data_IF_808731152374
#
_entry.id   IF_808731152374
#
_cell.length_a   1.000
_cell.length_b   1.000
_cell.length_c   1.000
_cell.angle_alpha   90.00
_cell.angle_beta   90.00
_cell.angle_gamma   90.00
#
_symmetry.space_group_name_H-M   'P 1'
#
loop_
_entity.id
_entity.type
_entity.pdbx_description
1 polymer ?
#
# COMPACT_ATOMS: atom_id res chain seq x y z
N UNK A 1 -15.28 6.79 13.46
CA UNK A 1 -14.11 7.18 12.58
C UNK A 1 -14.06 8.87 11.91
N UNK A 2 -13.35 9.35 12.35
CA UNK A 2 -13.18 11.00 12.05
C UNK A 2 -13.00 10.90 10.15
N UNK A 3 -14.59 10.64 9.70
CA UNK A 3 -14.19 11.41 8.30
C UNK A 3 -13.43 11.03 7.29
N UNK A 4 -12.01 10.76 7.61
CA UNK A 4 -10.96 10.22 6.43
C UNK A 4 -11.06 8.90 6.89
N UNK A 5 -11.03 8.04 5.58
CA UNK A 5 -10.32 6.96 5.69
C UNK A 5 -8.97 6.38 3.84
N UNK A 6 -8.65 5.43 4.00
CA UNK A 6 -8.35 4.91 2.48
C UNK A 6 -8.77 4.03 2.30
N UNK A 7 -9.82 3.01 1.45
CA UNK A 7 -10.55 2.37 0.52
C UNK A 7 -9.08 1.64 -0.27
N UNK A 8 -9.83 -0.11 -0.08
CA UNK A 8 -8.46 -0.58 -1.15
C UNK A 8 -8.89 -1.24 -2.04
N UNK A 9 -8.95 -1.58 -3.22
CA UNK A 9 -9.51 -3.08 -3.78
C UNK A 9 -7.89 -3.88 -3.81
N UNK A 10 -8.33 -5.07 -2.92
CA UNK A 10 -7.25 -5.66 -2.42
C UNK A 10 -7.00 -6.30 -3.67
N UNK A 11 -6.45 -6.90 -4.50
CA UNK A 11 -6.78 -7.76 -5.90
C UNK A 11 -5.68 -6.73 -7.06
N UNK A 12 -6.29 -5.37 -6.59
CA UNK A 12 -5.36 -4.45 -7.49
C UNK A 12 -4.09 -3.83 -7.29
N UNK A 13 -3.24 -3.27 -8.55
CA UNK A 13 -2.03 -3.41 -8.56
C UNK A 13 -1.30 -2.02 -8.77
N UNK A 14 -0.15 -1.54 -8.76
CA UNK A 14 -0.08 0.09 -8.93
C UNK A 14 -0.31 1.02 -8.62
N UNK A 15 -0.77 0.96 -7.45
CA UNK A 15 -1.63 1.81 -7.11
C UNK A 15 -3.39 2.31 -7.28
N UNK A 16 -3.38 1.32 -8.18
CA UNK A 16 -4.88 1.10 -8.70
C UNK A 16 -5.36 0.77 -7.67
N UNK A 17 -7.40 1.29 -7.99
CA UNK A 17 -7.99 1.22 -6.69
C UNK A 17 -7.99 1.41 -5.38
N UNK A 18 -7.08 2.22 -5.52
CA UNK A 18 -7.08 3.14 -4.14
C UNK A 18 -7.49 4.44 -4.32
N UNK A 19 -8.39 4.81 -3.27
CA UNK A 19 -9.06 5.90 -3.19
C UNK A 19 -8.59 6.53 -1.42
N UNK A 20 -8.29 7.74 -1.29
CA UNK A 20 -8.56 8.65 0.01
C UNK A 20 -10.27 9.05 -0.23
N UNK A 21 -10.36 9.22 1.20
CA UNK A 21 -11.59 9.51 1.18
C UNK A 21 -11.00 10.80 2.69
N UNK A 22 -11.12 11.98 2.25
CA UNK A 22 -10.66 13.36 3.31
C UNK A 22 -12.06 14.29 3.32
N UNK A 23 -13.18 13.79 2.26
CA UNK A 23 -14.41 14.68 2.82
C UNK A 23 -15.39 14.19 1.95
N UNK A 24 -16.70 14.33 1.94
CA UNK A 24 -17.78 13.72 1.93
C UNK A 24 -18.38 13.84 0.05
N UNK A 25 -17.42 14.73 -0.51
CA UNK A 25 -17.57 14.97 -2.01
C UNK A 25 -16.85 13.48 -2.86
N UNK A 26 -15.74 13.38 -1.65
CA UNK A 26 -14.83 11.75 -2.26
C UNK A 26 -15.72 10.82 -1.96
N UNK A 27 -16.23 10.91 -0.70
CA UNK A 27 -17.42 9.27 -0.24
C UNK A 27 -18.01 9.16 -1.32
N UNK A 28 -19.11 10.31 -2.03
CA UNK A 28 -20.05 10.40 -2.89
C UNK A 28 -19.59 10.02 -4.40
N UNK A 29 -18.49 10.10 -4.61
CA UNK A 29 -17.97 10.11 -5.73
C UNK A 29 -17.77 8.40 -5.88
N UNK A 30 -16.83 7.74 -5.06
CA UNK A 30 -16.60 6.74 -5.07
C UNK A 30 -17.87 5.69 -4.95
N UNK A 31 -18.84 6.12 -4.06
CA UNK A 31 -19.89 5.47 -3.85
C UNK A 31 -20.90 5.15 -5.00
N UNK A 32 -20.70 6.41 -5.69
CA UNK A 32 -20.92 6.62 -7.36
C UNK A 32 -20.76 5.72 -8.86
N UNK A 33 -19.66 5.32 -8.21
CA UNK A 33 -18.82 4.59 -9.51
C UNK A 33 -19.04 2.88 -9.36
N UNK A 34 -19.32 2.69 -10.46
CA UNK A 34 -19.28 1.20 -10.96
C UNK A 34 -17.96 0.78 -10.34
N UNK A 35 -17.70 -0.42 -9.50
CA UNK A 35 -16.29 -1.17 -8.80
C UNK A 35 -17.15 -2.80 -9.55
N UNK A 36 -15.91 -3.05 -10.00
CA UNK A 36 -15.93 -4.84 -10.63
C UNK A 36 -15.76 -5.36 -9.68
N UNK A 37 -14.89 -5.20 -8.26
CA UNK A 37 -15.05 -5.79 -7.07
C UNK A 37 -15.67 -5.35 -5.74
N UNK A 38 -16.79 -6.07 -5.27
CA UNK A 38 -17.29 -6.02 -4.04
C UNK A 38 -16.79 -5.62 -2.83
N UNK A 39 -15.39 -6.33 -2.50
CA UNK A 39 -14.46 -6.01 -1.07
C UNK A 39 -14.19 -5.01 -1.45
N UNK A 40 -13.63 -4.22 -0.26
CA UNK A 40 -12.46 -3.40 -0.08
C UNK A 40 -12.35 -3.71 1.10
N UNK A 41 -10.61 -2.64 1.26
CA UNK A 41 -9.90 -2.97 2.70
C UNK A 41 -10.30 -1.78 2.77
N UNK A 42 -10.94 -1.79 4.28
CA UNK A 42 -11.05 0.22 4.91
C UNK A 42 -9.97 0.27 5.38
N UNK A 43 -8.79 1.11 5.85
CA UNK A 43 -8.30 1.36 6.43
C UNK A 43 -8.27 2.97 7.24
N UNK A 44 -7.31 3.12 8.25
CA UNK A 44 -8.17 4.43 8.60
C UNK A 44 -6.95 5.43 7.78
N UNK A 45 -6.76 6.81 7.38
CA UNK A 45 -6.05 7.67 6.91
C UNK A 45 -5.32 7.91 7.76
N UNK A 46 -3.93 8.03 7.50
CA UNK A 46 -2.67 8.29 8.33
C UNK A 46 -2.54 9.24 7.00
N UNK A 47 -2.32 10.82 7.46
CA UNK A 47 -1.64 11.73 7.02
C UNK A 47 -1.23 12.61 7.74
N UNK A 48 -1.01 14.15 7.44
CA UNK A 48 -0.71 14.56 8.35
C UNK A 48 -1.03 15.29 9.71
N UNK A 49 -0.16 15.44 10.85
CA UNK A 49 -1.01 15.59 12.12
C UNK A 49 -2.07 16.23 12.16
N UNK A 50 -2.26 17.19 11.82
CA UNK A 50 -3.60 18.33 11.38
C UNK A 50 -4.85 17.22 11.25
N UNK A 51 -4.88 16.78 9.79
CA UNK A 51 -5.86 15.71 8.87
C UNK A 51 -6.01 14.28 9.19
N UNK A 52 -4.74 13.55 9.76
CA UNK A 52 -5.21 12.24 10.03
C UNK A 52 -6.36 11.76 10.98
N UNK A 53 -6.73 10.50 10.72
CA UNK A 53 -7.96 9.86 11.47
C UNK A 53 -7.48 9.93 12.72
N UNK A 54 -8.36 10.27 13.32
CA UNK A 54 -8.45 9.52 15.14
C UNK A 54 -9.03 8.22 15.81
N UNK A 55 -8.03 7.40 16.12
CA UNK A 55 -8.55 6.07 16.37
C UNK A 55 -8.69 5.87 18.30
N UNK A 56 -9.70 4.99 18.23
CA UNK A 56 -9.83 4.82 19.68
C UNK A 56 -8.36 4.32 20.53
N UNK A 57 -7.14 4.00 20.15
CA UNK A 57 -5.39 3.70 20.47
C UNK A 57 -4.51 5.44 20.33
N UNK A 58 -5.36 6.45 19.54
CA UNK A 58 -4.52 7.93 19.15
C UNK A 58 -4.75 7.68 17.85
N UNK A 59 -4.23 8.78 17.73
CA UNK A 59 -3.92 9.48 15.89
C UNK A 59 -2.53 9.05 15.58
N UNK A 60 -2.56 8.34 14.76
CA UNK A 60 -1.05 7.74 13.48
C UNK A 60 -1.02 8.74 12.32
N UNK A 61 0.48 9.16 12.15
CA UNK A 61 0.83 10.29 11.58
C UNK A 61 1.80 10.05 10.33
N UNK A 62 2.14 10.39 9.73
CA UNK A 62 3.32 10.57 8.77
C UNK A 62 4.31 11.98 9.14
N UNK A 63 5.51 10.79 9.73
CA UNK A 63 6.69 11.91 9.41
C UNK A 63 6.93 12.61 8.67
N UNK A 64 7.07 11.38 7.83
CA UNK A 64 7.39 12.72 6.27
C UNK A 64 9.40 11.92 6.25
N UNK A 65 9.46 12.47 5.01
CA UNK A 65 11.19 12.55 4.79
C UNK A 65 11.96 14.00 5.87
N UNK A 66 13.15 13.98 5.86
CA UNK A 66 13.69 15.22 6.10
C UNK A 66 13.62 16.25 5.59
N UNK A 67 12.90 17.39 5.73
CA UNK A 67 12.51 18.93 5.20
C UNK A 67 13.37 19.01 4.01
N UNK A 68 13.33 18.95 3.09
CA UNK A 68 14.31 19.79 1.50
C UNK A 68 14.35 21.41 2.21
N UNK A 69 15.32 22.29 1.37
CA UNK A 69 15.67 23.69 1.28
C UNK A 69 14.46 24.34 1.25
N UNK A 70 13.16 24.17 1.08
CA UNK A 70 11.84 25.03 1.25
C UNK A 70 11.48 24.20 2.45
N UNK A 71 11.70 23.43 3.43
CA UNK A 71 10.81 22.88 4.32
C UNK A 71 9.71 22.28 4.18
N UNK A 72 10.13 21.53 3.24
CA UNK A 72 8.72 20.63 2.38
C UNK A 72 9.00 18.99 3.33
N UNK A 73 8.52 18.45 3.58
CA UNK A 73 8.52 17.40 3.69
C UNK A 73 7.25 16.14 2.80
N UNK A 74 7.38 14.73 2.57
CA UNK A 74 7.11 14.53 1.70
C UNK A 74 6.35 12.79 2.63
N UNK A 75 5.40 12.21 1.98
CA UNK A 75 5.57 10.98 2.06
C UNK A 75 6.16 9.70 1.82
N UNK A 76 6.73 9.18 2.27
CA UNK A 76 7.70 8.21 1.32
C UNK A 76 7.27 6.88 2.09
N UNK A 77 7.41 5.59 1.80
CA UNK A 77 7.79 4.55 1.78
C UNK A 77 9.11 3.55 2.03
N UNK A 78 9.36 2.25 2.43
CA UNK A 78 10.38 1.75 2.45
C UNK A 78 9.84 0.38 1.74
N UNK A 79 10.96 -0.18 0.82
CA UNK A 79 10.64 -1.55 0.63
C UNK A 79 11.71 -1.95 0.68
N UNK A 80 11.60 -2.85 1.76
CA UNK A 80 12.53 -4.39 2.42
C UNK A 80 11.66 -5.58 1.78
N UNK A 81 13.51 -6.17 1.00
CA UNK A 81 13.09 -7.31 -0.25
C UNK A 81 13.99 -8.50 0.74
N UNK A 82 13.66 -9.97 0.88
CA UNK A 82 14.49 -11.11 1.72
C UNK A 82 14.21 -12.46 0.93
N UNK A 83 15.44 -12.62 1.05
CA UNK A 83 15.26 -14.05 0.55
C UNK A 83 15.52 -15.39 1.55
N UNK A 84 14.46 -16.35 1.72
CA UNK A 84 15.04 -17.49 2.63
C UNK A 84 15.35 -18.27 1.88
N UNK A 85 16.35 -19.47 2.58
CA UNK A 85 17.29 -20.37 2.58
C UNK A 85 17.40 -21.47 3.51
N UNK A 86 17.82 -22.32 3.75
CA UNK A 86 18.07 -23.41 4.55
C UNK A 86 19.19 -22.47 5.75
N UNK A 87 19.17 -21.53 5.12
CA UNK A 87 20.26 -21.03 6.55
C UNK A 87 19.58 -19.63 7.38
N UNK A 88 18.42 -19.61 6.92
CA UNK A 88 17.16 -18.58 7.42
C UNK A 88 17.12 -17.49 6.36
N UNK A 89 16.22 -16.40 6.49
CA UNK A 89 16.38 -15.43 6.01
C UNK A 89 17.37 -14.18 5.91
N UNK A 90 17.86 -13.48 4.79
CA UNK A 90 18.88 -12.34 4.58
C UNK A 90 18.18 -11.32 3.77
N UNK A 91 18.18 -10.19 3.81
CA UNK A 91 17.97 -9.01 3.13
C UNK A 91 18.95 -9.09 1.84
N UNK A 92 18.13 -8.35 1.05
CA UNK A 92 18.97 -8.73 -0.06
C UNK A 92 18.70 -7.20 -1.09
N UNK A 93 17.20 -6.55 -0.92
CA UNK A 93 17.92 -5.38 -1.48
C UNK A 93 16.50 -4.23 -0.48
N UNK A 94 17.07 -3.01 -0.41
CA UNK A 94 16.03 -1.63 0.21
C UNK A 94 16.16 -0.65 -1.08
N UNK A 95 14.49 0.19 -1.38
CA UNK A 95 14.29 0.76 -1.33
C UNK A 95 13.24 2.07 -0.76
N UNK A 96 13.37 3.17 -1.21
CA UNK A 96 12.15 3.53 -0.71
C UNK A 96 11.77 4.37 -2.06
N UNK A 97 10.47 4.77 -2.02
CA UNK A 97 9.50 5.46 -2.66
C UNK A 97 8.95 6.76 -2.04
N UNK A 98 9.11 8.01 -2.63
CA UNK A 98 8.17 9.61 -2.08
C UNK A 98 7.00 9.32 -3.00
N UNK A 99 6.49 10.22 -2.22
CA UNK A 99 5.21 10.90 -2.86
C UNK A 99 5.62 12.05 -3.82
N UNK A 100 4.46 12.57 -4.58
CA UNK A 100 4.53 13.29 -5.63
C UNK A 100 4.81 14.79 -5.26
N UNK A 101 3.85 15.10 -4.27
CA UNK A 101 3.50 16.32 -3.77
C UNK A 101 4.05 16.49 -1.92
N UNK A 102 4.57 17.72 -1.76
CA UNK A 102 4.48 17.65 -0.23
C UNK A 102 3.52 17.16 0.68
N UNK A 103 3.57 16.87 2.01
CA UNK A 103 2.89 16.56 2.71
C UNK A 103 2.42 18.27 3.43
N UNK A 104 1.20 18.92 2.79
CA UNK A 104 0.39 19.67 3.37
C UNK A 104 0.02 19.78 4.51
N UNK A 105 0.20 20.58 6.01
CA UNK A 105 -0.47 21.01 7.47
C UNK A 105 -1.75 21.45 7.09
N UNK A 106 -2.46 21.91 5.85
CA UNK A 106 -3.96 21.99 5.81
C UNK A 106 -4.43 21.22 4.93
N UNK A 107 -5.04 20.92 4.57
CA UNK A 107 -6.25 20.69 3.61
C UNK A 107 -6.80 21.46 2.57
N UNK A 108 -7.02 21.76 1.52
CA UNK A 108 -8.17 22.34 1.04
C UNK A 108 -8.91 21.37 -0.10
N UNK A 109 -10.40 21.48 -0.07
CA UNK A 109 -11.62 20.77 -0.22
C UNK A 109 -11.34 20.27 -1.85
N UNK A 110 -10.15 21.04 -2.87
CA UNK A 110 -9.76 20.64 -4.00
C UNK A 110 -8.37 19.74 -3.82
N UNK A 111 -7.90 19.89 -3.09
CA UNK A 111 -6.42 19.05 -2.95
C UNK A 111 -6.57 17.35 -3.19
N UNK A 112 -5.70 17.12 -4.37
CA UNK A 112 -5.50 15.37 -4.16
C UNK A 112 -4.32 15.42 -3.65
N UNK A 113 -5.19 14.38 -2.65
CA UNK A 113 -4.38 13.96 -1.44
C UNK A 113 -3.54 12.41 -1.87
N UNK A 114 -4.19 12.22 -2.90
CA UNK A 114 -3.75 10.85 -3.10
C UNK A 114 -1.77 11.52 -4.02
N UNK A 115 -1.54 12.13 -4.21
CA UNK A 115 -0.48 12.75 -4.96
C UNK A 115 0.20 13.41 -3.98
N UNK A 116 0.01 13.65 -2.65
CA UNK A 116 0.64 13.77 -1.13
C UNK A 116 1.12 12.07 -0.79
N UNK A 117 0.34 11.18 -0.65
CA UNK A 117 0.05 10.04 0.17
C UNK A 117 0.57 8.88 -0.55
N UNK A 118 0.59 8.97 -1.81
CA UNK A 118 1.04 7.97 -2.89
C UNK A 118 2.13 7.89 -3.05
N UNK A 119 2.46 6.50 -2.89
CA UNK A 119 4.47 6.48 -3.46
C UNK A 119 4.66 5.72 -4.35
N UNK A 120 3.25 5.53 -5.53
CA UNK A 120 3.31 4.55 -6.47
C UNK A 120 4.09 5.24 -7.46
N UNK A 121 4.90 4.83 -8.20
CA UNK A 121 5.82 5.29 -9.49
C UNK A 121 5.34 4.75 -10.54
N UNK A 122 4.18 3.91 -10.86
CA UNK A 122 3.63 3.84 -12.02
C UNK A 122 2.71 5.27 -12.54
N UNK A 123 2.18 5.74 -13.66
CA UNK A 123 1.92 6.70 -14.63
C UNK A 123 1.03 6.40 -15.63
N UNK A 124 0.02 6.03 -15.44
CA UNK A 124 -0.46 6.14 -17.00
C UNK A 124 -0.95 6.95 -17.57
N UNK A 125 -0.34 7.24 -19.17
CA UNK A 125 -0.12 8.23 -19.94
C UNK A 125 -1.28 8.29 -21.06
N UNK A 126 -1.81 8.85 -21.57
CA UNK A 126 -2.92 9.43 -22.49
C UNK A 126 -3.45 8.62 -23.24
N UNK A 127 -2.71 7.71 -23.83
CA UNK A 127 -2.51 6.98 -24.64
C UNK A 127 -2.65 5.74 -24.23
N UNK A 128 -3.07 5.51 -22.74
CA UNK A 128 -2.95 4.36 -21.85
C UNK A 128 -1.95 3.18 -21.79
N UNK A 129 -0.86 3.88 -22.27
CA UNK A 129 0.38 3.01 -21.68
C UNK A 129 0.96 3.38 -20.16
N UNK A 130 2.24 2.90 -20.21
CA UNK A 130 1.70 2.75 -18.57
C UNK A 130 4.00 3.74 -18.70
N UNK A 131 4.06 4.60 -17.47
CA UNK A 131 5.45 5.07 -17.18
C UNK A 131 6.00 4.81 -15.66
N UNK A 132 7.15 5.03 -15.72
CA UNK A 132 7.17 4.73 -14.36
C UNK A 132 8.39 6.47 -14.26
N UNK A 133 7.64 6.88 -12.94
CA UNK A 133 8.54 7.87 -12.46
C UNK A 133 9.51 7.99 -11.48
N UNK A 134 10.61 7.27 -12.28
CA UNK A 134 12.04 7.06 -11.54
C UNK A 134 12.49 8.49 -10.66
N UNK A 135 12.05 9.35 -10.87
CA UNK A 135 12.59 10.61 -10.17
C UNK A 135 12.39 10.58 -8.77
N UNK A 136 11.36 10.03 -8.21
CA UNK A 136 10.77 9.45 -7.06
C UNK A 136 11.09 8.23 -6.25
N UNK A 137 11.95 7.71 -7.05
CA UNK A 137 12.57 6.10 -6.75
C UNK A 137 14.05 6.60 -5.45
N UNK A 138 14.23 6.36 -4.39
CA UNK A 138 15.45 6.96 -3.06
C UNK A 138 15.99 5.34 -3.31
N UNK A 139 17.16 5.09 -3.61
CA UNK A 139 18.04 4.05 -3.36
C UNK A 139 18.72 3.94 -1.96
N UNK A 140 18.89 3.19 -1.54
CA UNK A 140 20.29 2.79 -0.44
C UNK A 140 21.41 3.06 -1.09
N UNK A 141 21.72 4.64 -1.00
CA UNK A 141 23.16 5.00 -1.35
C UNK A 141 23.40 6.16 -0.27
N UNK A 142 24.34 6.32 0.27
CA UNK A 142 25.51 7.36 1.33
C UNK A 142 24.53 8.65 1.17
N UNK A 143 24.15 9.12 -0.35
CA UNK A 143 23.17 10.95 -0.45
C UNK A 143 22.09 10.39 -0.33
N UNK A 144 21.24 9.85 -0.48
CA UNK A 144 19.44 9.82 -0.82
C UNK A 144 18.94 8.91 -0.08
N UNK A 145 19.32 7.88 0.55
CA UNK A 145 18.49 7.24 1.83
C UNK A 145 18.60 8.53 2.88
N UNK A 146 19.81 8.98 3.49
CA UNK A 146 19.24 9.94 4.54
C UNK A 146 18.34 11.08 4.69
N UNK A 147 17.66 11.40 3.32
CA UNK A 147 16.72 12.06 3.51
C UNK A 147 15.50 11.54 3.75
N UNK A 148 15.23 9.76 3.88
CA UNK A 148 14.31 8.97 4.63
C UNK A 148 13.53 9.22 5.76
N UNK A 149 15.06 9.62 6.35
CA UNK A 149 15.50 9.79 8.05
C UNK A 149 14.91 8.79 8.91
N UNK A 150 15.44 7.84 8.68
CA UNK A 150 15.57 6.28 8.91
C UNK A 150 16.67 5.99 10.10
N UNK A 151 16.40 5.44 10.87
CA UNK A 151 17.70 4.70 11.71
C UNK A 151 17.99 3.56 11.35
N UNK A 152 18.62 2.65 12.26
CA UNK A 152 19.57 1.24 11.94
C UNK A 152 17.88 0.33 13.00
N UNK A 153 17.45 0.87 13.98
CA UNK A 153 15.92 0.29 14.50
C UNK A 153 14.74 0.29 13.51
N UNK A 154 14.55 1.31 12.75
CA UNK A 154 13.81 1.30 11.43
C UNK A 154 13.49 0.09 10.68
N UNK A 155 15.38 -0.18 10.34
CA UNK A 155 15.35 -0.91 9.17
C UNK A 155 15.46 -2.79 9.57
N UNK A 156 15.35 -3.02 11.49
CA UNK A 156 15.66 -3.55 12.00
C UNK A 156 14.29 -4.11 11.88
N UNK A 157 13.38 -3.26 12.22
CA UNK A 157 11.43 -3.49 12.43
C UNK A 157 10.81 -3.41 10.78
N UNK A 158 11.83 -3.45 9.91
CA UNK A 158 10.86 -3.40 8.67
C UNK A 158 11.47 -4.72 8.16
N UNK A 159 12.93 -5.43 8.54
CA UNK A 159 13.24 -6.60 8.35
C UNK A 159 12.57 -7.45 9.07
N UNK A 160 11.84 -7.47 10.44
CA UNK A 160 11.51 -8.36 11.22
C UNK A 160 9.81 -8.37 10.44
N UNK A 161 9.48 -7.16 10.37
CA UNK A 161 8.16 -7.33 9.81
C UNK A 161 8.05 -8.07 8.25
N UNK A 162 8.61 -7.90 7.54
CA UNK A 162 8.88 -8.33 5.95
C UNK A 162 8.69 -9.79 6.18
N UNK A 163 9.91 -10.36 7.08
CA UNK A 163 10.22 -11.93 7.67
C UNK A 163 8.57 -12.29 8.30
N UNK A 164 8.29 -11.88 9.26
CA UNK A 164 6.70 -12.25 9.57
C UNK A 164 6.04 -12.11 8.69
N UNK A 165 5.93 -11.30 7.68
CA UNK A 165 4.64 -11.39 6.57
C UNK A 165 5.06 -12.85 5.76
N UNK A 166 5.90 -13.00 5.04
CA UNK A 166 6.78 -14.21 4.20
C UNK A 166 6.28 -15.20 5.11
N UNK A 167 6.45 -15.55 6.18
CA UNK A 167 6.01 -16.54 6.91
C UNK A 167 4.37 -16.77 7.31
N UNK A 168 3.58 -15.85 7.58
CA UNK A 168 2.26 -15.50 7.58
C UNK A 168 1.66 -15.97 6.01
N UNK A 169 2.19 -15.53 4.77
CA UNK A 169 1.35 -16.05 3.47
C UNK A 169 2.32 -17.45 3.21
N UNK A 170 3.08 -17.57 3.64
CA UNK A 170 4.41 -19.29 3.28
C UNK A 170 2.87 -20.42 4.01
N UNK A 171 2.51 -19.78 5.26
CA UNK A 171 1.77 -20.69 5.97
C UNK A 171 0.24 -21.21 5.07
N UNK A 172 -0.35 -19.38 4.90
CA UNK A 172 -1.67 -19.35 4.33
C UNK A 172 -1.44 -20.34 2.90
N UNK A 173 -0.34 -20.26 2.40
CA UNK A 173 -0.66 -21.37 1.42
C UNK A 173 -0.36 -22.51 1.11
N UNK A 174 0.47 -23.20 2.10
CA UNK A 174 0.51 -24.30 2.82
C UNK A 174 -1.03 -24.91 3.51
N UNK A 175 -1.68 -23.73 4.01
CA UNK A 175 -3.07 -24.26 4.43
C UNK A 175 -4.00 -24.70 3.72
N UNK A 176 -3.59 -23.51 2.49
CA UNK A 176 -4.57 -23.75 1.30
C UNK A 176 -4.67 -24.88 0.31
N UNK A 177 -3.09 -25.50 0.39
CA UNK A 177 -3.11 -26.37 -0.38
C UNK A 177 -2.79 -27.90 0.63
N UNK A 178 -3.03 -28.21 1.80
CA UNK A 178 -2.77 -29.02 2.43
C UNK A 178 -3.08 -30.38 2.09
N UNK A 179 -3.87 -31.23 1.29
CA UNK A 179 -3.83 -31.99 0.23
C UNK A 179 -3.22 -32.11 -0.74
N UNK A 180 -2.81 -31.17 -1.54
CA UNK A 180 -1.87 -30.82 -2.52
C UNK A 180 -2.82 -30.53 -3.65
N UNK A 181 -3.86 -30.12 -4.07
CA UNK A 181 -5.46 -29.08 -4.64
C UNK A 181 -5.06 -27.80 -3.47
N UNK A 182 -5.62 -27.00 -4.18
CA UNK A 182 -6.17 -25.77 -3.69
C UNK A 182 -7.66 -25.76 -3.67
N UNK A 183 -7.50 -25.46 -2.09
CA UNK A 183 -9.32 -25.92 -0.84
C UNK A 183 -9.54 -24.48 -1.46
N UNK A 184 -10.34 -24.43 -2.50
CA UNK A 184 -11.49 -23.33 -2.84
C UNK A 184 -12.13 -22.74 -2.32
N UNK A 185 -13.32 -24.18 -1.21
CA UNK A 185 -14.15 -23.91 -0.55
C UNK A 185 -13.35 -22.43 1.07
N UNK A 186 -12.37 -23.31 0.98
CA UNK A 186 -11.66 -22.24 2.17
C UNK A 186 -11.06 -21.24 1.95
N UNK A 187 -10.63 -20.72 0.33
CA UNK A 187 -10.09 -19.54 -0.09
C UNK A 187 -11.65 -18.54 -0.21
N UNK A 188 -12.66 -19.24 -0.49
CA UNK A 188 -14.01 -18.69 -0.87
C UNK A 188 -14.76 -17.78 0.71
N UNK A 189 -14.41 -18.56 2.28
CA UNK A 189 -14.49 -18.53 2.82
C UNK A 189 -13.54 -17.33 3.62
N UNK A 190 -12.45 -17.30 3.16
CA UNK A 190 -11.25 -16.08 3.88
C UNK A 190 -11.78 -14.59 2.55
N UNK A 191 -12.22 -14.93 1.28
CA UNK A 191 -11.95 -14.06 0.44
C UNK A 191 -13.42 -14.37 -0.13
N UNK A 192 -14.69 -13.94 0.56
CA UNK A 192 -16.19 -14.11 -0.28
C UNK A 192 -16.56 -12.88 -0.99
N UNK A 193 -15.58 -12.44 -2.63
CA UNK A 193 -16.33 -11.31 -3.86
C UNK A 193 -16.00 -12.57 -4.83
N UNK A 194 -17.27 -12.39 -5.29
CA UNK A 194 -18.34 -13.16 -6.29
C UNK A 194 -16.94 -12.80 -7.47
N UNK A 195 -16.54 -11.51 -7.85
CA UNK A 195 -16.30 -11.55 -8.99
C UNK A 195 -14.66 -12.07 -9.11
N UNK A 196 -14.20 -11.70 -8.11
CA UNK A 196 -12.44 -12.83 -7.94
C UNK A 196 -12.64 -13.97 -8.31
N UNK A 197 -13.81 -15.03 -7.02
CA UNK A 197 -14.04 -16.25 -7.03
C UNK A 197 -14.48 -16.68 -8.60
N UNK A 198 -15.20 -15.61 -9.79
CA UNK A 198 -15.31 -16.33 -10.80
C UNK A 198 -14.27 -16.36 -12.02
N UNK A 199 -13.67 -14.79 -11.81
CA UNK A 199 -11.66 -14.56 -12.05
C UNK A 199 -11.09 -16.16 -12.31
N UNK A 200 -11.08 -16.78 -10.91
CA UNK A 200 -10.25 -17.89 -10.19
C UNK A 200 -10.32 -18.95 -10.93
N UNK A 201 -12.14 -19.10 -11.33
CA UNK A 201 -12.32 -20.59 -11.68
C UNK A 201 -12.53 -20.10 -13.27
N UNK A 202 -12.50 -19.31 -14.17
CA UNK A 202 -12.15 -18.94 -15.35
C UNK A 202 -11.11 -19.08 -15.89
N UNK A 203 -9.85 -18.74 -14.77
CA UNK A 203 -8.84 -18.95 -14.96
C UNK A 203 -8.28 -20.69 -14.80
N UNK A 204 -9.28 -21.32 -14.09
CA UNK A 204 -8.45 -22.57 -14.14
C UNK A 204 -9.75 -23.69 -14.23
N UNK A 205 -10.41 -23.77 -15.49
CA UNK A 205 -11.88 -24.43 -15.48
C UNK A 205 -11.81 -26.01 -15.88
N UNK A 206 -10.03 -26.83 -15.57
CA UNK A 206 -10.18 -28.12 -15.40
C UNK A 206 -10.20 -28.64 -13.86
N UNK A 207 -9.44 -27.58 -12.93
CA UNK A 207 -10.21 -27.65 -11.53
C UNK A 207 -10.99 -27.33 -10.74
N UNK A 208 -12.59 -27.33 -11.08
CA UNK A 208 -13.86 -27.21 -11.24
C UNK A 208 -14.91 -28.15 -11.50
#
# INVERSE_FOLDING_TARGET
>A
MGGHAVLKVPYSNAGQGVYTITNKKELDNFLSQDHHYDKFIVQSLVGNASWSSVTRTGKFFHVGTIPNKKSNTYVSDLRMMVAGSEEGFKPICIYGRKARLPLLGELKEDDDTWDMLGTNLSVKLPDGSWTTDTSRLILMDRKDFNQLGLGIDDLIDAYIQTVLAVIAIDRMASRLMANGNFDYQLFESLNPDNALLSEIKQANPEDF
#
